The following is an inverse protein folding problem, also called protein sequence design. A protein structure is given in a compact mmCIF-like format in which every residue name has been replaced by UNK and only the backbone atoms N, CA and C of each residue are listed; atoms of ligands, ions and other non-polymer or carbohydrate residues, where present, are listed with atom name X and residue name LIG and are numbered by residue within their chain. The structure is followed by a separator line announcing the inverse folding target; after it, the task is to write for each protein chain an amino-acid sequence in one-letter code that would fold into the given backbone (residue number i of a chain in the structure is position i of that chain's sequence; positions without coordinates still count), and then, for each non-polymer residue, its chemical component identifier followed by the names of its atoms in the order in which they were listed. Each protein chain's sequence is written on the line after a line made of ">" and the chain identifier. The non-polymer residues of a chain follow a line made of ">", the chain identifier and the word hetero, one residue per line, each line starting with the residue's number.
data_IF_230919189991
#
_entry.id   IF_230919189991
#
_cell.length_a   1.000
_cell.length_b   1.000
_cell.length_c   1.000
_cell.angle_alpha   90.00
_cell.angle_beta   90.00
_cell.angle_gamma   90.00
#
_symmetry.space_group_name_H-M   'P 1'
#
loop_
_entity.id
_entity.type
_entity.pdbx_description
1 polymer ?
#
# COMPACT_ATOMS: atom_id res chain seq x y z
N UNK A 1 -5.25 -2.26 -6.69
CA UNK A 1 -4.72 -1.90 -8.63
C UNK A 1 -3.59 -1.52 -8.28
N UNK A 2 -2.56 -1.59 -9.49
CA UNK A 2 -1.27 -1.36 -9.39
C UNK A 2 -1.26 -0.34 -10.23
N UNK A 3 -0.16 0.66 -9.99
CA UNK A 3 0.23 2.08 -10.88
C UNK A 3 1.08 1.92 -11.08
N UNK A 4 1.96 2.91 -11.98
CA UNK A 4 2.98 3.44 -11.80
C UNK A 4 4.47 2.52 -13.21
N UNK A 5 3.40 1.51 -13.65
CA UNK A 5 4.41 0.77 -14.34
C UNK A 5 5.09 2.01 -15.12
N UNK A 6 4.34 2.78 -16.05
CA UNK A 6 5.97 3.20 -16.84
C UNK A 6 6.25 4.35 -16.63
N UNK A 7 5.97 4.63 -15.14
CA UNK A 7 7.46 5.70 -14.91
C UNK A 7 8.28 4.54 -14.30
N UNK A 8 8.54 3.07 -14.04
CA UNK A 8 9.35 2.04 -13.68
C UNK A 8 9.28 1.74 -11.95
N UNK A 9 7.90 2.25 -11.46
CA UNK A 9 8.12 2.83 -9.58
C UNK A 9 6.30 1.50 -9.62
N UNK A 10 6.21 0.12 -10.15
CA UNK A 10 5.17 -0.11 -9.68
C UNK A 10 4.77 -0.27 -8.21
N UNK A 11 3.36 -0.06 -7.63
CA UNK A 11 2.88 0.33 -6.50
C UNK A 11 1.33 -0.32 -6.75
N UNK A 12 1.24 -0.99 -5.13
CA UNK A 12 -0.36 -1.25 -5.66
C UNK A 12 -1.42 -0.49 -4.39
N UNK A 13 -2.24 0.25 -4.47
CA UNK A 13 -3.25 0.49 -3.56
C UNK A 13 -4.40 0.11 -3.69
N UNK A 14 -5.39 0.55 -2.77
CA UNK A 14 -6.66 0.46 -2.94
C UNK A 14 -7.28 1.58 -4.07
N UNK A 15 -8.60 0.84 -4.80
CA UNK A 15 -9.12 1.03 -5.70
C UNK A 15 -10.04 2.48 -5.20
N UNK A 16 -9.34 3.86 -4.81
CA UNK A 16 -10.01 5.31 -4.94
C UNK A 16 -10.11 5.99 -6.00
N UNK A 17 -10.46 6.96 -5.62
CA UNK A 17 -11.01 7.72 -6.99
C UNK A 17 -9.41 8.06 -7.52
N UNK A 18 -8.50 8.75 -6.79
CA UNK A 18 -6.83 9.35 -7.26
C UNK A 18 -6.55 8.31 -7.94
N UNK A 19 -6.59 6.83 -7.45
CA UNK A 19 -6.14 5.76 -8.06
C UNK A 19 -6.70 5.72 -9.37
N UNK A 20 -7.56 5.44 -9.59
CA UNK A 20 -8.29 5.49 -10.86
C UNK A 20 -8.20 6.44 -11.56
N UNK A 21 -7.91 7.77 -11.50
CA UNK A 21 -7.83 8.95 -12.29
C UNK A 21 -5.96 8.62 -12.83
N UNK A 22 -5.35 8.46 -11.81
CA UNK A 22 -4.38 8.32 -11.99
C UNK A 22 -3.53 7.64 -12.99
N UNK A 23 -4.54 5.96 -12.80
CA UNK A 23 -4.47 4.69 -13.91
C UNK A 23 -4.99 5.30 -15.56
N UNK A 24 -6.13 6.10 -15.48
CA UNK A 24 -6.72 6.57 -16.48
C UNK A 24 -5.55 7.83 -17.17
N UNK A 25 -5.00 8.47 -16.41
CA UNK A 25 -3.62 9.62 -16.52
C UNK A 25 -2.78 8.22 -17.29
N UNK A 26 -2.06 7.46 -16.56
CA UNK A 26 -0.56 6.70 -17.01
C UNK A 26 -1.34 6.40 -18.51
N UNK A 27 -2.60 5.51 -19.05
CA UNK A 27 -2.89 5.01 -19.86
C UNK A 27 -3.09 5.76 -21.13
N UNK A 28 -3.96 7.03 -20.79
CA UNK A 28 -4.21 7.60 -21.33
C UNK A 28 -3.26 8.88 -21.99
N UNK A 29 -1.56 8.37 -21.78
CA UNK A 29 -0.60 9.07 -22.48
C UNK A 29 -0.28 10.46 -21.80
N UNK A 30 -0.81 10.88 -20.92
CA UNK A 30 -0.25 12.02 -19.92
C UNK A 30 1.33 11.94 -19.89
N UNK A 31 1.81 13.27 -20.25
CA UNK A 31 3.56 13.02 -20.34
C UNK A 31 3.92 12.59 -18.67
N UNK A 32 5.00 12.03 -18.66
CA UNK A 32 6.12 11.81 -17.45
C UNK A 32 5.93 12.71 -16.18
N UNK A 33 6.70 13.98 -16.40
CA UNK A 33 6.35 15.06 -15.73
C UNK A 33 5.27 15.39 -15.33
N UNK A 34 3.92 15.40 -16.09
CA UNK A 34 2.68 15.93 -15.65
C UNK A 34 2.43 14.59 -15.01
N UNK A 35 2.43 13.14 -15.17
CA UNK A 35 2.19 12.27 -14.01
C UNK A 35 2.39 12.36 -12.67
N UNK A 36 3.84 12.14 -12.72
CA UNK A 36 4.65 12.81 -11.49
C UNK A 36 3.91 13.56 -10.29
N UNK A 37 4.29 14.96 -10.96
CA UNK A 37 3.28 16.37 -10.48
C UNK A 37 1.71 16.00 -10.17
N UNK A 38 1.16 14.99 -10.85
CA UNK A 38 -0.06 14.41 -10.47
C UNK A 38 0.47 13.22 -8.93
N UNK A 39 1.12 12.76 -8.69
CA UNK A 39 1.26 12.23 -7.50
C UNK A 39 1.59 12.51 -6.69
N UNK A 40 2.40 13.86 -6.62
CA UNK A 40 3.13 14.63 -5.67
C UNK A 40 2.12 14.71 -4.97
N UNK A 41 2.69 14.30 -3.40
CA UNK A 41 1.99 14.55 -2.26
C UNK A 41 0.08 13.84 -2.23
N UNK A 42 0.28 13.05 -2.89
CA UNK A 42 -1.01 11.84 -2.55
C UNK A 42 -0.32 10.75 -1.44
N UNK A 43 0.21 10.21 -1.33
CA UNK A 43 0.75 9.49 -0.52
C UNK A 43 0.57 10.29 1.28
N UNK A 44 0.98 11.38 1.36
CA UNK A 44 0.76 12.62 2.38
C UNK A 44 -0.73 13.05 2.92
N UNK A 45 -1.35 13.15 1.96
CA UNK A 45 -2.90 13.10 2.08
C UNK A 45 -3.57 11.94 2.43
N UNK A 46 -3.04 11.03 1.99
CA UNK A 46 -3.87 9.88 2.45
C UNK A 46 -3.12 9.48 4.30
N UNK A 47 -2.00 9.42 4.29
CA UNK A 47 -1.35 9.49 5.66
C UNK A 47 -1.43 10.26 6.40
N UNK A 48 -2.02 11.79 6.51
CA UNK A 48 -1.85 12.83 7.39
C UNK A 48 -3.50 13.33 7.33
N UNK A 49 -4.54 13.18 6.38
CA UNK A 49 -5.56 13.90 6.31
C UNK A 49 -6.55 12.75 6.23
N UNK A 50 -6.41 11.83 5.67
CA UNK A 50 -7.22 10.20 5.25
C UNK A 50 -8.09 10.49 3.73
N UNK A 51 -7.58 11.63 3.01
CA UNK A 51 -8.51 11.97 1.89
C UNK A 51 -8.61 10.96 1.21
N UNK A 52 -9.76 10.31 1.07
CA UNK A 52 -10.27 9.42 -0.30
C UNK A 52 -10.80 10.07 -0.95
N UNK A 53 -10.92 10.94 -1.80
CA UNK A 53 -10.47 11.09 -2.81
C UNK A 53 -9.22 11.76 -3.92
N UNK A 54 -8.40 12.19 -3.07
CA UNK A 54 -7.08 12.91 -3.52
C UNK A 54 -5.64 12.27 -2.85
N UNK A 55 -6.24 11.25 -1.75
CA UNK A 55 -4.94 10.28 -1.24
C UNK A 55 -4.60 9.36 -1.69
N UNK A 56 -3.44 8.41 -1.82
CA UNK A 56 -2.86 7.58 -2.59
C UNK A 56 -2.73 6.64 -1.39
N UNK A 57 -3.29 5.48 -1.14
CA UNK A 57 -3.69 4.38 -0.10
C UNK A 57 -2.92 3.18 -0.63
N UNK A 58 -1.11 3.18 -0.36
CA UNK A 58 -0.73 1.87 -0.48
C UNK A 58 -0.82 0.70 0.33
N UNK A 59 -0.70 -0.35 -0.61
CA UNK A 59 -1.75 -1.39 0.63
C UNK A 59 -1.09 -2.89 -0.10
N UNK A 60 -0.46 -3.75 0.30
CA UNK A 60 -0.19 -4.88 -0.43
C UNK A 60 -1.00 -5.95 -0.24
N UNK A 61 -0.72 -7.17 -0.72
CA UNK A 61 -1.79 -8.39 -0.59
C UNK A 61 -2.77 -8.73 0.48
N UNK A 62 -1.14 -8.75 1.61
CA UNK A 62 -1.84 -8.96 2.73
C UNK A 62 -2.89 -8.29 3.47
N UNK A 63 -3.10 -6.91 3.17
CA UNK A 63 -4.19 -5.81 3.51
C UNK A 63 -5.67 -6.59 3.89
N UNK A 64 -5.93 -7.86 2.65
CA UNK A 64 -7.14 -8.26 2.93
C UNK A 64 -7.44 -9.20 4.41
N UNK A 65 -6.63 -9.75 4.72
CA UNK A 65 -6.27 -10.36 5.64
C UNK A 65 -6.81 -9.81 7.26
N UNK A 66 -6.14 -8.06 7.31
CA UNK A 66 -6.39 -7.14 8.30
C UNK A 66 -7.52 -7.29 8.48
N UNK A 67 -8.12 -6.99 9.67
CA UNK A 67 -9.53 -7.48 9.89
C UNK A 67 -9.87 -6.24 11.61
N UNK A 68 -9.01 -5.69 11.86
CA UNK A 68 -9.13 -4.71 13.22
C UNK A 68 -8.11 -3.29 13.43
N UNK A 69 -8.69 -2.38 14.31
CA UNK A 69 -7.86 -1.03 14.14
C UNK A 69 -7.11 -1.89 15.32
N UNK A 70 -6.39 -1.18 15.88
CA UNK A 70 -5.39 -1.67 16.84
C UNK A 70 -4.12 -0.38 17.08
N UNK A 71 -3.48 0.23 17.97
CA UNK A 71 -2.70 1.06 17.89
C UNK A 71 -1.00 0.68 17.37
N UNK A 72 -0.35 1.04 16.88
CA UNK A 72 0.88 1.14 16.16
C UNK A 72 1.64 0.26 17.12
N UNK A 73 1.81 0.31 18.29
CA UNK A 73 2.78 -0.41 19.65
C UNK A 73 1.85 -1.65 19.55
N UNK A 74 0.86 -2.42 19.68
CA UNK A 74 -0.06 -3.54 20.02
C UNK A 74 0.06 -4.58 18.52
N UNK A 75 0.17 -3.67 17.29
CA UNK A 75 0.59 -4.37 16.03
C UNK A 75 2.00 -4.82 15.99
N UNK A 76 3.15 -3.92 16.65
CA UNK A 76 4.38 -4.74 16.10
C UNK A 76 5.03 -6.15 17.75
N UNK A 77 4.12 -5.81 18.18
CA UNK A 77 3.99 -6.34 19.40
C UNK A 77 3.54 -8.01 19.29
N UNK A 78 2.06 -7.77 18.53
CA UNK A 78 1.46 -9.14 18.01
C UNK A 78 2.49 -9.65 16.94
N UNK A 79 3.28 -9.05 16.06
CA UNK A 79 3.78 -9.31 14.90
C UNK A 79 5.07 -10.97 15.79
N UNK A 80 5.81 -10.22 16.64
CA UNK A 80 6.49 -10.59 17.45
C UNK A 80 6.19 -11.71 17.98
N UNK A 81 4.82 -11.71 19.22
CA UNK A 81 4.33 -12.46 19.68
C UNK A 81 4.12 -13.95 18.91
N UNK A 82 3.45 -14.04 17.74
CA UNK A 82 2.80 -15.01 16.97
C UNK A 82 4.23 -15.34 15.85
N UNK A 83 5.27 -14.45 15.92
CA UNK A 83 6.33 -14.89 14.92
C UNK A 83 7.25 -16.01 16.03
N UNK A 84 7.30 -15.58 16.86
CA UNK A 84 8.82 -16.60 18.08
C UNK A 84 7.86 -18.25 18.03
N UNK A 85 6.93 -18.96 18.35
CA UNK A 85 6.48 -19.57 18.48
C UNK A 85 6.71 -20.56 17.15
N UNK A 86 6.46 -19.94 15.97
CA UNK A 86 6.99 -20.27 14.37
C UNK A 86 7.51 -20.47 14.24
N UNK A 87 8.37 -19.87 14.52
CA UNK A 87 10.53 -19.88 14.52
C UNK A 87 10.82 -20.84 15.39
N UNK A 88 10.51 -20.88 16.83
CA UNK A 88 10.69 -21.99 17.47
C UNK A 88 10.40 -23.46 17.30
N UNK A 89 9.14 -23.26 16.28
CA UNK A 89 9.01 -25.33 15.77
C UNK A 89 8.83 -25.10 14.88
N UNK A 90 9.89 -24.26 13.96
CA UNK A 90 10.40 -24.41 12.53
C UNK A 90 11.30 -25.52 12.13
N UNK A 91 11.51 -26.42 13.11
CA UNK A 91 11.85 -27.58 12.91
C UNK A 91 11.49 -28.44 12.16
N UNK A 92 9.90 -28.74 12.70
CA UNK A 92 8.62 -29.30 12.31
C UNK A 92 8.63 -29.56 10.77
N UNK A 93 9.37 -28.12 9.98
CA UNK A 93 9.27 -28.33 8.21
C UNK A 93 10.27 -28.21 8.05
N UNK A 94 11.78 -28.90 8.51
CA UNK A 94 13.17 -28.78 8.21
C UNK A 94 12.59 -30.68 7.81
N UNK A 95 13.13 -30.53 6.30
CA UNK A 95 13.79 -32.63 6.66
C UNK A 95 14.95 -33.00 7.12
#
# INVERSE_FOLDING_TARGET
>A
MVRGKRLGHPVRSLRTQFAREYWKAEYGGMPDKELEAFATGALRLAVREGDLEKGCFLAGQIAAVVNREQPAAEIVKEVIEEAEPILKGGWKWVE
#
